data_IF_060563565876
#
_entry.id   IF_060563565876
#
_cell.length_a   1.000
_cell.length_b   1.000
_cell.length_c   1.000
_cell.angle_alpha   90.00
_cell.angle_beta   90.00
_cell.angle_gamma   90.00
#
_symmetry.space_group_name_H-M   'P 1'
#
loop_
_entity.id
_entity.type
_entity.pdbx_description
1 polymer ?
#
# COMPACT_ATOMS: atom_id res chain seq x y z
N UNK A 1 -16.92 -12.61 -23.76
CA UNK A 1 -16.35 -11.51 -23.14
C UNK A 1 -15.97 -11.69 -22.33
N UNK A 2 -14.99 -11.97 -22.06
CA UNK A 2 -13.97 -12.14 -20.49
C UNK A 2 -14.31 -11.90 -19.21
N UNK A 3 -15.09 -12.17 -18.57
CA UNK A 3 -15.00 -11.40 -17.48
C UNK A 3 -14.08 -11.44 -16.23
N UNK A 4 -12.69 -12.50 -16.51
CA UNK A 4 -11.96 -12.41 -15.74
C UNK A 4 -11.05 -11.36 -15.18
N UNK A 5 -10.53 -10.03 -16.21
CA UNK A 5 -9.88 -8.85 -16.41
C UNK A 5 -10.55 -7.96 -15.07
N UNK A 6 -11.88 -8.33 -15.37
CA UNK A 6 -12.45 -7.59 -14.47
C UNK A 6 -12.29 -7.43 -12.96
N UNK A 7 -11.80 -8.80 -12.67
CA UNK A 7 -11.82 -9.32 -11.77
C UNK A 7 -10.40 -8.54 -11.53
N UNK A 8 -9.47 -8.93 -12.00
CA UNK A 8 -8.02 -8.36 -11.82
C UNK A 8 -8.25 -7.22 -11.87
N UNK A 9 -8.96 -6.18 -12.37
CA UNK A 9 -8.79 -4.74 -12.21
C UNK A 9 -9.08 -4.45 -11.01
N UNK A 10 -10.46 -5.02 -10.02
CA UNK A 10 -11.08 -4.46 -8.93
C UNK A 10 -10.05 -4.69 -7.90
N UNK A 11 -9.54 -5.79 -7.78
CA UNK A 11 -8.26 -6.47 -7.10
C UNK A 11 -6.97 -5.48 -7.27
N UNK A 12 -6.53 -4.89 -8.23
CA UNK A 12 -5.64 -3.93 -8.29
C UNK A 12 -5.98 -2.73 -7.97
N UNK A 13 -7.39 -2.19 -8.29
CA UNK A 13 -7.61 -0.28 -7.42
C UNK A 13 -7.72 -0.93 -5.93
N UNK A 14 -8.45 -1.45 -5.47
CA UNK A 14 -8.44 -2.37 -3.40
C UNK A 14 -7.82 -1.99 -3.43
N UNK A 15 -6.14 -2.72 -3.84
CA UNK A 15 -5.03 -2.89 -3.22
C UNK A 15 -4.26 -1.44 -3.23
N UNK A 16 -3.66 -1.05 -4.20
CA UNK A 16 -3.11 -0.03 -4.96
C UNK A 16 -3.75 1.44 -4.63
N UNK A 17 -5.48 1.83 -4.73
CA UNK A 17 -6.09 2.17 -4.25
C UNK A 17 -6.66 2.71 -2.65
N UNK A 18 -5.64 2.56 -1.99
CA UNK A 18 -5.54 1.80 -0.98
C UNK A 18 -5.40 3.54 0.54
N UNK A 19 -6.18 3.71 1.66
CA UNK A 19 -6.72 4.91 2.05
C UNK A 19 -5.38 5.80 2.20
N UNK A 20 -3.90 5.31 2.27
CA UNK A 20 -2.19 6.18 2.04
C UNK A 20 -2.66 7.27 0.94
N UNK A 21 -3.22 7.30 -0.22
CA UNK A 21 -3.87 8.04 -1.41
C UNK A 21 -4.09 9.42 -0.82
N UNK A 22 -4.86 9.41 0.64
CA UNK A 22 -5.23 10.71 0.81
C UNK A 22 -4.37 11.96 1.65
N UNK A 23 -3.30 11.04 1.80
CA UNK A 23 -1.96 11.49 2.43
C UNK A 23 -0.79 11.86 1.40
N UNK A 24 -1.04 11.70 0.10
CA UNK A 24 -0.53 12.30 -1.25
C UNK A 24 -0.34 14.01 -1.29
N UNK A 25 -1.19 15.14 -0.65
CA UNK A 25 -1.35 16.26 -0.95
C UNK A 25 0.00 16.73 0.23
N UNK A 26 0.35 15.85 1.31
CA UNK A 26 1.07 16.85 1.84
C UNK A 26 2.25 16.22 1.56
N UNK A 27 3.05 14.88 0.51
CA UNK A 27 3.68 15.05 -0.04
C UNK A 27 4.12 15.93 -1.42
N UNK A 28 3.30 16.01 -1.88
CA UNK A 28 3.56 17.42 -2.81
C UNK A 28 3.78 19.00 -1.89
N UNK A 29 3.35 19.19 -0.42
CA UNK A 29 3.97 20.29 -0.03
C UNK A 29 5.21 20.16 0.28
N UNK A 30 5.92 19.27 0.34
CA UNK A 30 7.30 18.44 0.17
C UNK A 30 8.22 19.01 -1.03
N UNK A 31 7.81 18.70 -2.30
CA UNK A 31 8.00 18.22 -3.48
C UNK A 31 7.47 19.43 -4.58
N UNK A 32 6.40 20.35 -4.16
CA UNK A 32 5.96 21.24 -5.23
C UNK A 32 5.01 20.35 -6.17
N UNK A 33 4.37 21.50 -6.93
CA UNK A 33 3.21 21.04 -8.18
C UNK A 33 4.40 19.75 -9.24
N UNK A 34 5.58 20.48 -9.48
CA UNK A 34 6.51 20.21 -10.43
C UNK A 34 6.95 19.00 -10.22
N UNK A 35 7.63 18.72 -9.19
CA UNK A 35 7.76 18.16 -8.45
C UNK A 35 7.27 16.38 -8.27
N UNK A 36 6.50 16.63 -7.85
CA UNK A 36 5.30 15.99 -7.33
C UNK A 36 4.77 15.44 -8.13
N UNK A 37 4.34 16.39 -9.52
CA UNK A 37 3.41 15.91 -10.75
C UNK A 37 4.83 14.69 -11.65
N UNK A 38 5.54 15.31 -11.35
CA UNK A 38 6.79 13.92 -12.38
C UNK A 38 6.71 12.63 -11.73
N UNK A 39 6.82 12.93 -10.34
CA UNK A 39 7.29 11.75 -9.10
C UNK A 39 5.66 10.67 -9.67
N UNK A 40 4.52 11.20 -9.81
CA UNK A 40 3.63 10.60 -9.58
C UNK A 40 3.61 9.55 -11.19
N UNK A 41 3.50 10.67 -12.37
CA UNK A 41 4.07 10.02 -13.82
C UNK A 41 5.06 9.19 -13.91
N UNK A 42 5.86 9.78 -13.43
CA UNK A 42 7.46 8.29 -13.49
C UNK A 42 7.11 7.46 -12.94
N UNK A 43 6.16 7.13 -11.77
CA UNK A 43 6.09 6.08 -10.64
C UNK A 43 4.85 4.99 -10.99
N UNK A 44 4.01 6.14 -12.28
CA UNK A 44 3.15 5.23 -12.46
C UNK A 44 3.17 4.51 -14.19
N UNK A 45 4.08 5.01 -15.02
CA UNK A 45 4.95 4.70 -15.79
C UNK A 45 5.49 3.11 -15.76
N UNK A 46 6.73 3.65 -15.03
CA UNK A 46 7.47 2.66 -14.16
C UNK A 46 6.71 1.12 -13.90
N UNK A 47 5.66 1.54 -12.91
CA UNK A 47 4.35 0.46 -12.65
C UNK A 47 4.06 -0.13 -13.88
N UNK A 48 3.56 0.79 -14.88
CA UNK A 48 2.75 -0.07 -15.75
C UNK A 48 3.79 -0.82 -16.79
N UNK A 49 5.18 -0.65 -17.10
CA UNK A 49 5.77 -1.16 -17.68
C UNK A 49 6.31 -2.59 -16.63
N UNK A 50 6.70 -2.44 -15.45
CA UNK A 50 7.44 -3.63 -14.33
C UNK A 50 5.86 -4.69 -14.05
N UNK A 51 4.34 -4.05 -14.35
CA UNK A 51 3.83 -5.30 -14.20
C UNK A 51 3.28 -5.81 -15.37
N UNK A 52 3.48 -5.08 -16.76
CA UNK A 52 3.62 -5.65 -18.08
C UNK A 52 4.78 -7.01 -18.29
N UNK A 53 5.60 -6.59 -17.56
CA UNK A 53 6.85 -7.86 -17.63
C UNK A 53 6.66 -8.60 -16.47
N UNK A 54 6.96 -8.41 -15.44
CA UNK A 54 5.59 -9.42 -14.23
C UNK A 54 4.52 -10.30 -14.68
N UNK A 55 3.41 -9.82 -15.77
CA UNK A 55 2.45 -10.80 -16.39
C UNK A 55 3.12 -11.73 -17.36
N UNK A 56 3.88 -11.35 -17.81
CA UNK A 56 4.77 -12.23 -18.67
C UNK A 56 5.56 -13.43 -18.33
N UNK A 57 6.28 -13.14 -17.24
CA UNK A 57 6.98 -13.73 -16.52
C UNK A 57 6.21 -15.12 -15.64
N UNK A 58 4.99 -14.47 -16.06
CA UNK A 58 4.02 -15.59 -14.27
C UNK A 58 4.19 -16.84 -15.15
N UNK A 59 4.52 -17.07 -16.65
CA UNK A 59 4.19 -18.45 -17.39
C UNK A 59 6.16 -18.59 -17.76
N UNK A 60 7.20 -18.05 -17.35
CA UNK A 60 8.18 -18.31 -17.91
C UNK A 60 8.92 -20.03 -17.33
N UNK A 61 9.29 -20.81 -18.59
CA UNK A 61 9.73 -21.86 -18.50
C UNK A 61 8.43 -22.32 -18.79
N UNK A 62 7.19 -22.21 -19.78
CA UNK A 62 5.98 -23.00 -19.56
C UNK A 62 5.63 -23.42 -18.81
N UNK A 63 5.48 -23.11 -17.17
CA UNK A 63 4.72 -23.00 -15.98
C UNK A 63 4.57 -22.13 -15.73
N UNK A 64 2.77 -22.37 -15.01
CA UNK A 64 2.94 -20.81 -14.28
C UNK A 64 3.09 -20.86 -12.96
N UNK A 65 3.28 -20.09 -12.32
CA UNK A 65 4.02 -19.41 -10.96
C UNK A 65 3.20 -18.62 -10.99
N UNK A 66 2.67 -19.10 -9.55
CA UNK A 66 1.13 -18.72 -8.89
C UNK A 66 1.29 -17.85 -7.56
N UNK A 67 2.72 -17.93 -7.03
CA UNK A 67 3.41 -16.80 -6.13
C UNK A 67 4.53 -16.29 -6.94
N UNK A 68 4.76 -15.09 -6.47
CA UNK A 68 6.13 -14.00 -6.48
C UNK A 68 7.20 -14.79 -6.06
N UNK A 69 7.47 -15.56 -4.87
CA UNK A 69 8.62 -16.63 -4.18
C UNK A 69 8.76 -17.87 -5.46
N UNK A 70 8.16 -18.40 -6.10
CA UNK A 70 8.16 -19.10 -7.04
C UNK A 70 8.75 -18.95 -8.52
N UNK A 71 8.18 -17.51 -8.86
CA UNK A 71 8.60 -16.97 -10.17
C UNK A 71 10.17 -16.73 -9.63
N UNK A 72 10.28 -16.02 -8.12
CA UNK A 72 12.01 -16.00 -7.70
C UNK A 72 12.82 -16.99 -7.89
N UNK A 73 11.99 -18.21 -7.61
CA UNK A 73 13.01 -19.71 -7.55
C UNK A 73 13.13 -19.92 -8.62
N UNK A 74 12.21 -20.01 -9.86
CA UNK A 74 12.83 -20.19 -11.69
C UNK A 74 13.47 -19.44 -11.93
N UNK A 75 13.68 -18.15 -11.47
CA UNK A 75 14.82 -17.06 -12.32
C UNK A 75 16.21 -17.24 -11.88
N UNK A 76 15.97 -16.67 -9.99
CA UNK A 76 17.14 -16.43 -9.36
C UNK A 76 17.40 -18.04 -8.74
N UNK A 77 17.46 -18.89 -9.21
CA UNK A 77 17.68 -20.37 -8.53
C UNK A 77 16.62 -20.79 -6.98
N UNK A 78 16.95 -21.91 -6.48
CA UNK A 78 16.20 -22.41 -5.53
C UNK A 78 16.26 -21.67 -3.65
N UNK A 79 18.01 -20.85 -4.07
CA UNK A 79 18.47 -20.49 -2.39
C UNK A 79 18.11 -19.06 -2.74
N UNK A 80 18.74 -18.78 -3.70
CA UNK A 80 18.70 -16.97 -3.62
C UNK A 80 17.78 -16.40 -4.10
N UNK A 81 16.80 -16.58 -4.92
CA UNK A 81 15.59 -16.56 -4.89
C UNK A 81 14.73 -16.82 -4.05
N UNK A 82 14.18 -17.95 -3.16
CA UNK A 82 13.27 -18.03 -2.47
C UNK A 82 13.82 -17.12 -1.25
N UNK A 83 15.22 -16.79 -0.96
CA UNK A 83 15.58 -16.09 0.35
C UNK A 83 15.56 -14.67 0.01
N UNK A 84 15.65 -14.34 -1.08
CA UNK A 84 15.40 -12.80 -1.52
C UNK A 84 14.26 -12.57 -1.61
N UNK A 85 13.13 -13.05 -2.56
CA UNK A 85 11.84 -12.36 -2.54
C UNK A 85 10.89 -12.74 -1.39
N UNK A 86 11.26 -14.19 -0.77
CA UNK A 86 10.53 -14.09 0.68
C UNK A 86 10.72 -12.93 1.90
N UNK A 87 12.09 -12.75 1.95
CA UNK A 87 12.47 -11.84 3.04
C UNK A 87 12.09 -10.22 2.41
N UNK A 88 12.00 -9.90 1.37
CA UNK A 88 11.07 -8.03 0.88
C UNK A 88 9.83 -8.44 1.12
N UNK A 89 8.79 -9.84 0.55
CA UNK A 89 7.54 -9.41 0.91
C UNK A 89 7.38 -9.19 2.13
N UNK A 90 8.31 -10.77 3.48
CA UNK A 90 7.92 -10.38 4.32
C UNK A 90 8.15 -9.12 5.53
N UNK A 91 9.40 -8.06 5.00
CA UNK A 91 9.49 -6.65 5.21
C UNK A 91 7.75 -5.62 4.72
N UNK A 92 7.16 -6.06 3.11
CA UNK A 92 6.46 -5.16 2.99
C UNK A 92 4.98 -5.71 3.43
N UNK A 93 4.76 -7.32 3.71
CA UNK A 93 3.15 -7.73 4.25
C UNK A 93 3.64 -6.96 5.53
N UNK A 94 4.18 -7.32 7.19
CA UNK A 94 4.70 -6.88 7.97
C UNK A 94 4.27 -5.31 8.29
N UNK A 95 5.04 -4.59 7.01
CA UNK A 95 5.20 -3.02 7.45
C UNK A 95 3.56 -2.36 7.06
N UNK A 96 3.22 -2.85 5.66
CA UNK A 96 1.48 -2.50 5.42
C UNK A 96 0.84 -3.41 6.99
N UNK A 97 0.53 -4.03 7.26
CA UNK A 97 0.05 -4.46 8.47
C UNK A 97 0.34 -3.84 9.61
N UNK A 98 1.27 -3.04 9.51
CA UNK A 98 1.71 -2.01 10.68
C UNK A 98 1.00 -0.68 10.23
N UNK A 99 0.90 -0.60 9.08
CA UNK A 99 0.70 1.26 8.60
C UNK A 99 -1.01 0.63 8.25
N UNK A 100 -1.55 0.09 8.01
CA UNK A 100 -3.04 0.04 7.87
C UNK A 100 -4.11 0.27 9.52
N UNK A 101 -3.54 -0.31 10.25
CA UNK A 101 -3.92 0.33 11.48
C UNK A 101 -3.97 1.59 12.37
N UNK A 102 -2.56 1.98 11.72
CA UNK A 102 -2.63 3.87 11.95
C UNK A 102 -3.17 4.51 11.11
N UNK A 103 -3.53 4.57 10.01
CA UNK A 103 -4.28 5.25 8.69
C UNK A 103 -5.75 4.86 9.15
N UNK A 104 -6.46 3.81 9.63
CA UNK A 104 -7.54 3.27 9.62
C UNK A 104 -8.15 4.03 10.81
N UNK A 105 -7.22 3.71 12.22
CA UNK A 105 -7.08 4.70 13.27
C UNK A 105 -7.28 6.04 13.42
N UNK A 106 -6.89 6.53 12.72
CA UNK A 106 -6.64 7.98 12.39
C UNK A 106 -8.08 8.42 11.70
N UNK A 107 -9.32 7.58 11.06
CA UNK A 107 -10.09 7.86 10.17
C UNK A 107 -11.04 7.25 11.32
N UNK A 108 -11.19 6.29 11.95
CA UNK A 108 -12.10 6.36 13.09
C UNK A 108 -12.03 7.21 14.14
N UNK A 109 -10.71 8.10 14.52
CA UNK A 109 -10.49 9.16 15.64
C UNK A 109 -11.62 10.66 14.72
N UNK A 110 -11.29 10.50 13.53
CA UNK A 110 -11.94 11.70 12.79
C UNK A 110 -13.37 11.49 12.81
N UNK A 111 -13.73 10.21 12.31
CA UNK A 111 -15.43 9.75 12.41
C UNK A 111 -15.64 10.28 13.82
N UNK A 112 -15.05 10.16 14.80
CA UNK A 112 -15.76 10.54 15.84
C UNK A 112 -15.53 11.89 16.48
N UNK A 113 -14.18 12.47 16.14
CA UNK A 113 -14.13 14.12 16.24
C UNK A 113 -15.21 14.73 16.14
N UNK A 114 -15.37 14.73 14.36
CA UNK A 114 -16.13 15.24 13.36
C UNK A 114 -18.07 15.05 13.58
N UNK A 115 -18.28 13.69 14.18
CA UNK A 115 -19.67 13.83 14.57
C UNK A 115 -19.92 14.48 16.17
N UNK A 116 -18.64 13.86 17.34
CA UNK A 116 -18.68 14.54 18.60
C UNK A 116 -19.53 16.03 18.57
N UNK A 117 -18.11 16.66 17.13
CA UNK A 117 -18.07 18.53 17.02
C UNK A 117 -19.65 18.86 16.76
N UNK A 118 -20.27 17.93 15.68
CA UNK A 118 -21.58 18.35 15.13
C UNK A 118 -22.94 17.75 16.15
N UNK A 119 -22.40 17.35 17.42
CA UNK A 119 -23.01 16.81 18.05
C UNK A 119 -23.47 17.96 19.47
N UNK A 120 -22.33 18.76 19.26
CA UNK A 120 -21.93 19.43 20.68
C UNK A 120 -22.18 21.02 20.36
N UNK A 121 -22.71 21.36 19.21
CA UNK A 121 -22.55 22.79 18.74
C UNK A 121 -22.04 23.86 20.08
N UNK A 122 -20.97 23.82 19.85
CA UNK A 122 -19.67 24.91 20.74
C UNK A 122 -20.00 24.63 22.08
N UNK A 123 -19.87 23.72 22.79
CA UNK A 123 -19.90 23.65 24.08
C UNK A 123 -18.10 22.65 24.01
N UNK A 124 -17.46 23.36 24.44
CA UNK A 124 -15.87 22.87 24.77
C UNK A 124 -15.56 21.54 25.32
N UNK A 125 -16.30 20.54 25.23
CA UNK A 125 -16.07 19.17 25.92
C UNK A 125 -15.02 18.69 24.72
N UNK A 126 -14.16 17.85 25.51
CA UNK A 126 -12.84 17.54 24.86
C UNK A 126 -12.85 16.85 24.25
N UNK A 127 -13.47 16.78 22.75
CA UNK A 127 -13.46 15.30 21.70
C UNK A 127 -12.47 14.84 21.29
N UNK A 128 -11.37 15.46 21.78
CA UNK A 128 -10.27 14.73 21.76
C UNK A 128 -9.81 13.37 22.28
N UNK A 129 -10.51 12.40 22.04
CA UNK A 129 -10.21 11.20 21.65
C UNK A 129 -8.42 10.75 21.31
N UNK A 130 -7.40 10.05 22.38
CA UNK A 130 -6.43 9.76 22.03
C UNK A 130 -6.23 8.97 20.67
N UNK A 131 -4.90 9.10 19.92
CA UNK A 131 -4.88 8.03 18.42
C UNK A 131 -4.80 6.34 19.01
N UNK A 132 -4.18 6.46 19.95
CA UNK A 132 -4.07 4.88 20.13
C UNK A 132 -5.26 3.61 20.67
N UNK A 133 -6.10 4.43 21.54
CA UNK A 133 -7.11 3.51 21.33
C UNK A 133 -8.15 2.99 20.23
N UNK A 134 -8.12 4.10 18.74
CA UNK A 134 -8.45 4.05 18.19
C UNK A 134 -7.67 3.04 17.12
N UNK A 135 -6.60 3.08 17.20
CA UNK A 135 -5.32 2.30 16.06
C UNK A 135 -6.03 0.59 16.92
N UNK A 136 -5.75 0.44 17.74
CA UNK A 136 -5.99 -0.75 18.71
C UNK A 136 -7.52 -1.29 18.81
N UNK A 137 -8.86 -0.98 18.77
CA UNK A 137 -10.04 -0.77 18.01
C UNK A 137 -10.09 -1.51 17.11
N UNK A 138 -8.82 -0.68 15.60
CA UNK A 138 -8.79 -1.73 14.08
C UNK A 138 -8.08 -2.69 14.32
N UNK A 139 -7.09 -3.10 14.97
CA UNK A 139 -6.18 -3.90 15.28
C UNK A 139 -6.98 -5.28 16.17
N UNK A 140 -7.97 -4.98 16.82
CA UNK A 140 -8.62 -5.98 17.62
C UNK A 140 -10.06 -6.61 16.51
N UNK A 141 -10.34 -5.37 15.61
CA UNK A 141 -11.23 -5.82 14.40
C UNK A 141 -10.69 -6.92 13.40
N UNK A 142 -9.50 -6.61 12.88
CA UNK A 142 -8.51 -7.62 12.47
C UNK A 142 -8.09 -8.58 12.88
N UNK A 143 -8.03 -8.93 14.21
CA UNK A 143 -7.94 -10.17 14.88
C UNK A 143 -9.24 -11.27 14.86
N UNK A 144 -10.08 -10.39 15.10
CA UNK A 144 -11.24 -11.22 15.10
C UNK A 144 -11.55 -11.56 13.29
N UNK A 145 -10.87 -11.05 12.20
CA UNK A 145 -11.13 -11.69 10.83
C UNK A 145 -10.26 -12.13 10.23
N UNK A 146 -8.73 -12.35 11.35
CA UNK A 146 -8.05 -12.93 11.07
C UNK A 146 -8.14 -14.54 10.44
N UNK A 147 -8.80 -15.27 11.13
CA UNK A 147 -9.11 -16.27 11.09
C UNK A 147 -9.95 -16.97 9.92
N UNK A 148 -10.91 -15.89 9.14
CA UNK A 148 -11.39 -16.30 7.97
C UNK A 148 -10.72 -17.19 7.20
N UNK A 149 -11.17 -17.72 6.02
CA UNK A 149 -10.10 -18.77 5.52
C UNK A 149 -10.39 -18.03 3.89
N UNK A 150 -9.01 -18.23 3.77
CA UNK A 150 -8.68 -18.47 1.55
C UNK A 150 -8.79 -16.85 1.25
N UNK A 151 -7.92 -16.44 0.56
CA UNK A 151 -7.82 -15.22 -0.49
C UNK A 151 -8.83 -14.90 -1.33
N UNK A 152 -9.36 -16.08 -2.37
CA UNK A 152 -10.55 -16.76 -3.04
C UNK A 152 -11.70 -16.29 -2.71
N UNK A 153 -11.97 -16.17 -1.70
CA UNK A 153 -13.46 -16.08 -0.76
C UNK A 153 -13.42 -14.83 -0.16
N UNK A 154 -12.26 -13.68 -0.65
CA UNK A 154 -12.42 -12.21 -0.39
C UNK A 154 -12.43 -11.70 -1.48
N UNK A 155 -13.00 -12.22 -2.90
CA UNK A 155 -13.53 -11.67 -3.91
C UNK A 155 -14.54 -10.36 -3.91
N UNK A 156 -15.84 -10.78 -3.33
CA UNK A 156 -16.72 -9.19 -2.99
C UNK A 156 -15.65 -8.65 -1.86
N UNK A 157 -14.95 -8.89 -0.96
CA UNK A 157 -14.43 -7.71 0.10
C UNK A 157 -13.38 -7.05 -1.18
N UNK A 158 -12.59 -7.36 -1.84
CA UNK A 158 -11.66 -6.52 -2.53
C UNK A 158 -12.72 -6.01 -3.26
N UNK A 159 -14.16 -6.58 -3.93
CA UNK A 159 -14.83 -5.47 -5.25
C UNK A 159 -15.40 -4.28 -4.31
N UNK A 160 -15.76 -4.20 -2.74
CA UNK A 160 -16.24 -3.40 -1.70
C UNK A 160 -14.96 -2.59 -1.31
N UNK A 161 -13.80 -3.27 -1.48
CA UNK A 161 -12.43 -2.12 -1.18
C UNK A 161 -12.56 -1.42 -2.24
N UNK A 162 -12.38 -1.78 -3.68
CA UNK A 162 -12.12 -0.61 -4.99
C UNK A 162 -13.26 -0.26 -4.59
N UNK A 163 -14.74 -0.41 -4.66
CA UNK A 163 -15.52 0.74 -4.55
C UNK A 163 -15.47 1.80 -3.68
N UNK A 164 -15.38 1.37 -2.29
CA UNK A 164 -15.11 2.67 -1.30
C UNK A 164 -13.67 3.08 -1.77
N UNK A 165 -12.77 2.57 -2.20
CA UNK A 165 -11.43 3.29 -2.89
C UNK A 165 -11.77 4.54 -3.68
N UNK A 166 -12.82 4.11 -4.64
CA UNK A 166 -13.05 5.23 -5.89
C UNK A 166 -14.22 6.35 -4.87
N UNK A 167 -15.21 5.62 -3.58
CA UNK A 167 -16.15 6.82 -2.97
C UNK A 167 -14.92 7.91 -2.35
N UNK A 168 -14.29 7.52 -1.53
CA UNK A 168 -13.18 8.13 -0.65
C UNK A 168 -12.38 9.19 -1.45
N UNK A 169 -12.08 8.65 -2.92
CA UNK A 169 -11.28 9.63 -3.33
C UNK A 169 -12.07 10.91 -3.97
N UNK A 170 -13.53 10.50 -4.43
CA UNK A 170 -14.45 11.20 -5.07
C UNK A 170 -14.56 12.08 -3.73
N UNK A 171 -15.24 11.81 -2.48
CA UNK A 171 -15.49 12.43 -1.59
C UNK A 171 -14.27 13.43 -1.35
N UNK A 172 -13.38 13.05 -0.91
CA UNK A 172 -12.06 13.84 -0.50
C UNK A 172 -11.64 15.08 -1.68
N UNK A 173 -11.84 14.76 -3.06
CA UNK A 173 -11.97 15.88 -4.21
C UNK A 173 -12.80 17.04 -4.21
N UNK A 174 -14.41 16.26 -3.95
CA UNK A 174 -15.21 16.68 -3.91
C UNK A 174 -15.14 17.76 -2.70
N UNK A 175 -14.83 17.40 -1.35
CA UNK A 175 -14.77 18.12 -0.60
C UNK A 175 -13.99 19.52 -0.78
N UNK A 176 -12.47 18.86 -0.93
CA UNK A 176 -11.50 20.10 -1.36
C UNK A 176 -12.05 20.92 -2.39
N UNK A 177 -13.07 20.75 -3.26
CA UNK A 177 -13.29 21.41 -4.54
C UNK A 177 -13.85 22.50 -3.67
N UNK A 178 -15.28 21.89 -3.08
CA UNK A 178 -16.40 22.70 -2.22
C UNK A 178 -15.69 23.49 -0.99
N UNK A 179 -14.37 23.54 -0.49
CA UNK A 179 -13.98 24.15 0.24
C UNK A 179 -13.12 25.43 -0.32
N UNK A 180 -12.46 24.58 -1.35
CA UNK A 180 -11.80 26.45 -2.66
C UNK A 180 -10.66 26.73 -1.67
N UNK A 181 -9.50 27.26 -2.84
CA UNK A 181 -8.58 27.85 -2.34
C UNK A 181 -8.49 28.62 -0.82
N UNK A 182 -8.04 28.24 0.39
CA UNK A 182 -8.09 28.81 1.74
C UNK A 182 -7.04 30.01 1.36
N UNK A 183 -7.36 31.05 1.83
CA UNK A 183 -7.10 32.25 2.10
C UNK A 183 -5.89 32.25 2.65
N UNK A 184 -4.70 32.62 1.84
CA UNK A 184 -3.39 32.92 2.07
C UNK A 184 -2.57 31.16 2.19
N UNK A 185 -3.07 30.44 1.68
CA UNK A 185 -2.29 28.86 1.28
C UNK A 185 -1.38 29.53 0.52
N UNK A 186 -0.41 29.25 1.13
CA UNK A 186 1.08 28.83 0.93
C UNK A 186 1.45 27.73 0.38
N UNK A 187 2.25 27.63 -1.70
CA UNK A 187 2.89 27.19 -1.63
C UNK A 187 4.99 26.57 -1.66
N UNK A 188 5.28 27.46 -1.04
CA UNK A 188 6.91 27.58 -0.20
C UNK A 188 6.82 25.87 0.91
N UNK A 189 8.24 25.63 0.45
CA UNK A 189 8.86 24.42 1.28
C UNK A 189 9.36 24.83 2.24
N UNK A 190 7.76 24.16 3.61
CA UNK A 190 8.64 24.90 5.07
C UNK A 190 9.79 23.97 5.40
N UNK A 191 10.26 25.25 6.25
CA UNK A 191 11.70 24.96 7.39
C UNK A 191 12.93 25.16 6.79
N UNK A 192 13.84 24.89 7.62
CA UNK A 192 15.12 24.85 6.62
C UNK A 192 15.55 23.84 5.79
N UNK A 193 16.76 23.88 4.84
CA UNK A 193 17.21 23.81 3.89
C UNK A 193 17.56 21.91 4.12
N UNK A 194 17.89 21.10 5.04
CA UNK A 194 18.46 20.11 5.56
C UNK A 194 17.35 19.68 5.75
N UNK A 195 16.32 19.84 6.37
CA UNK A 195 14.94 19.11 6.75
C UNK A 195 13.86 19.18 5.22
N UNK A 196 14.30 20.25 4.50
CA UNK A 196 13.53 20.29 3.36
C UNK A 196 13.88 19.18 2.22
N UNK A 197 15.10 18.67 2.28
CA UNK A 197 15.77 17.71 1.20
C UNK A 197 15.38 16.43 1.92
N UNK A 198 15.58 16.01 3.26
CA UNK A 198 15.84 14.94 4.39
C UNK A 198 14.02 14.87 3.67
N UNK A 199 12.84 15.80 4.38
CA UNK A 199 11.74 15.59 4.14
C UNK A 199 10.75 15.17 2.34
N UNK A 200 11.63 16.08 1.46
CA UNK A 200 11.62 15.68 0.17
C UNK A 200 11.91 14.08 -0.52
N UNK A 201 12.94 13.98 0.73
CA UNK A 201 13.00 12.22 0.04
C UNK A 201 11.95 11.21 0.49
N UNK A 202 11.58 11.64 1.69
CA UNK A 202 10.26 10.63 2.16
C UNK A 202 9.44 10.68 1.24
N UNK A 203 8.91 11.62 0.79
CA UNK A 203 7.59 12.28 -0.15
C UNK A 203 7.90 11.51 -1.16
N UNK A 204 9.51 11.47 -2.03
CA UNK A 204 9.46 10.79 -2.81
C UNK A 204 9.50 9.19 -3.07
N UNK A 205 9.73 8.96 -1.72
CA UNK A 205 9.57 7.37 -1.15
C UNK A 205 7.85 7.28 -1.20
N UNK A 206 7.11 7.69 -0.47
CA UNK A 206 5.73 7.85 -0.35
C UNK A 206 4.82 7.62 -1.71
N UNK A 207 5.38 8.59 -2.80
CA UNK A 207 4.53 8.39 -3.99
C UNK A 207 4.93 7.70 -4.31
N UNK A 208 5.78 6.92 -4.17
CA UNK A 208 6.84 5.28 -5.27
C UNK A 208 6.10 4.13 -4.58
N UNK A 209 5.44 4.21 -3.74
CA UNK A 209 5.30 3.09 -2.73
C UNK A 209 3.44 2.57 -3.43
N UNK A 210 2.63 4.46 -3.97
CA UNK A 210 1.44 4.32 -4.03
C UNK A 210 1.42 2.84 -4.84
N UNK A 211 2.01 2.92 -5.77
CA UNK A 211 2.37 2.33 -7.80
C UNK A 211 2.57 1.42 -7.10
N UNK A 212 3.42 0.49 -6.31
CA UNK A 212 3.71 -0.95 -5.72
C UNK A 212 3.22 -1.87 -5.65
N UNK A 213 2.87 -2.65 -6.06
CA UNK A 213 1.87 -3.95 -5.72
C UNK A 213 2.47 -5.13 -6.12
N UNK A 214 2.76 -5.80 -4.82
CA UNK A 214 3.87 -7.37 -4.16
C UNK A 214 3.30 -8.47 -4.19
N UNK A 215 1.54 -8.35 -4.59
CA UNK A 215 0.63 -9.46 -4.72
C UNK A 215 0.32 -9.76 -6.08
N UNK A 216 0.91 -8.78 -7.29
CA UNK A 216 0.49 -8.94 -8.25
C UNK A 216 0.51 -10.41 -9.48
N UNK A 217 1.41 -11.16 -9.05
CA UNK A 217 1.43 -12.83 -9.31
C UNK A 217 0.22 -13.72 -8.60
N UNK A 218 -0.20 -13.25 -7.32
CA UNK A 218 -1.34 -13.92 -6.93
C UNK A 218 -2.21 -13.48 -7.41
N UNK A 219 -2.23 -12.01 -7.75
CA UNK A 219 -3.83 -11.61 -8.29
C UNK A 219 -4.01 -12.10 -9.35
N UNK A 220 -2.88 -12.56 -10.85
CA UNK A 220 -2.63 -13.02 -11.69
C UNK A 220 -3.00 -14.54 -11.55
N UNK A 221 -2.63 -15.51 -10.70
CA UNK A 221 -3.25 -16.87 -10.33
C UNK A 221 -4.45 -16.92 -10.20
N UNK A 222 -5.51 -15.85 -9.46
CA UNK A 222 -7.05 -15.96 -9.27
C UNK A 222 -7.59 -15.38 -11.06
N UNK A 223 -7.47 -15.02 -11.77
CA UNK A 223 -8.04 -14.88 -13.24
C UNK A 223 -8.03 -16.60 -13.64
N UNK A 224 -9.29 -16.73 -14.41
CA UNK A 224 -9.41 -17.50 -15.14
C UNK A 224 -8.61 -17.62 -16.38
N UNK A 225 -7.83 -19.09 -16.32
CA UNK A 225 -7.05 -19.25 -17.84
C UNK A 225 -7.36 -20.33 -18.87
N UNK A 226 -7.27 -19.26 -20.29
CA UNK A 226 -7.78 -19.70 -21.01
C UNK A 226 -7.05 -19.07 -22.52
N UNK A 227 -5.80 -19.30 -23.02
CA UNK A 227 -4.82 -20.54 -22.97
C UNK A 227 -3.58 -19.91 -22.29
N UNK A 228 -3.62 -18.27 -22.31
CA UNK A 228 -2.43 -17.42 -21.08
C UNK A 228 -3.74 -16.43 -19.62
N UNK A 229 -2.89 -16.32 -19.11
CA UNK A 229 -3.40 -15.26 -18.26
C UNK A 229 -3.35 -13.92 -18.33
N UNK A 230 -1.94 -13.73 -19.29
CA UNK A 230 -1.36 -12.61 -19.53
C UNK A 230 -2.15 -11.39 -20.34
N UNK A 231 -2.94 -11.66 -21.08
CA UNK A 231 -3.65 -10.90 -21.64
C UNK A 231 -4.61 -10.01 -21.33
N UNK A 232 -5.52 -11.06 -20.05
CA UNK A 232 -6.29 -10.24 -19.20
C UNK A 232 -5.71 -9.33 -18.60
N UNK A 233 -4.79 -9.93 -17.72
CA UNK A 233 -3.70 -9.53 -16.60
C UNK A 233 -3.26 -7.96 -17.26
N UNK A 234 -2.74 -7.82 -18.20
CA UNK A 234 -2.10 -6.74 -19.09
C UNK A 234 -3.35 -5.99 -19.10
N UNK A 235 -4.69 -6.03 -19.39
CA UNK A 235 -5.83 -5.23 -19.78
C UNK A 235 -5.89 -4.67 -18.26
N UNK A 236 -5.91 -5.66 -17.13
CA UNK A 236 -6.63 -5.14 -15.77
C UNK A 236 -5.54 -4.23 -15.30
N UNK A 237 -4.08 -4.58 -15.57
CA UNK A 237 -3.05 -3.66 -15.23
C UNK A 237 -3.63 -1.91 -15.73
N UNK A 238 -3.45 -2.37 -17.22
CA UNK A 238 -3.84 -1.08 -17.61
C UNK A 238 -4.98 -0.04 -17.37
N UNK A 239 -5.87 -1.19 -17.00
CA UNK A 239 -7.61 0.13 -16.78
C UNK A 239 -6.98 0.32 -15.61
N UNK A 240 -7.00 -0.73 -14.46
CA UNK A 240 -6.43 -0.36 -12.65
C UNK A 240 -5.48 0.59 -12.46
N UNK A 241 -4.16 0.48 -12.99
CA UNK A 241 -3.40 1.92 -12.64
C UNK A 241 -3.33 2.98 -13.29
N UNK A 242 -4.19 3.48 -14.32
CA UNK A 242 -4.68 4.46 -14.73
C UNK A 242 -6.25 4.81 -14.12
N UNK A 243 -6.63 4.24 -13.82
CA UNK A 243 -8.36 4.39 -12.66
C UNK A 243 -7.22 4.80 -11.44
N UNK A 244 -6.66 4.41 -10.89
CA UNK A 244 -5.56 4.63 -9.84
C UNK A 244 -4.95 6.19 -9.89
N UNK A 245 -4.12 6.22 -11.17
CA UNK A 245 -3.47 7.97 -11.10
C UNK A 245 -4.54 8.44 -11.47
N UNK A 246 -5.65 8.33 -11.83
CA UNK A 246 -6.65 9.48 -12.03
C UNK A 246 -6.90 9.75 -10.65
N UNK A 247 -7.33 8.50 -9.64
CA UNK A 247 -7.88 9.05 -8.45
C UNK A 247 -6.74 10.18 -7.89
N UNK A 248 -5.01 9.61 -7.86
CA UNK A 248 -4.02 10.11 -7.63
C UNK A 248 -4.14 11.91 -7.44
N UNK A 249 -4.38 12.33 -9.27
CA UNK A 249 -4.38 13.45 -9.97
C UNK A 249 -5.38 13.87 -8.94
N UNK A 250 -7.21 13.47 -9.35
CA UNK A 250 -7.78 14.22 -8.53
C UNK A 250 -7.72 14.63 -7.44
N UNK A 251 -7.35 13.81 -6.11
CA UNK A 251 -7.14 13.98 -4.71
C UNK A 251 -6.06 14.93 -4.65
N UNK A 252 -4.98 14.71 -5.23
CA UNK A 252 -3.98 15.85 -5.13
C UNK A 252 -4.16 17.50 -5.95
N UNK A 253 -4.54 17.25 -7.12
CA UNK A 253 -4.61 18.28 -7.70
C UNK A 253 -5.91 19.53 -6.49
N UNK A 254 -6.77 18.86 -6.52
CA UNK A 254 -7.64 19.59 -5.32
C UNK A 254 -7.18 19.56 -4.01
N UNK A 255 -6.85 19.00 -3.67
CA UNK A 255 -6.01 19.18 -1.84
C UNK A 255 -5.09 19.91 -2.00
N UNK A 256 -4.22 19.35 -2.71
CA UNK A 256 -2.99 20.53 -2.53
C UNK A 256 -3.75 22.05 -3.44
N UNK A 257 -4.04 22.24 -3.86
CA UNK A 257 -4.53 22.93 -4.46
C UNK A 257 -5.19 23.59 -3.40
N UNK A 258 -6.31 23.25 -2.81
CA UNK A 258 -6.68 23.72 -1.76
C UNK A 258 -6.21 24.22 -0.70
N UNK A 259 -5.36 23.29 -0.02
CA UNK A 259 -4.81 24.01 1.24
C UNK A 259 -3.36 24.09 0.85
N UNK A 260 -2.62 23.93 0.09
CA UNK A 260 -1.32 24.50 -0.35
C UNK A 260 0.13 23.50 0.64
N UNK A 261 0.88 24.00 1.72
CA UNK A 261 2.07 23.82 2.26
C UNK A 261 0.66 23.36 4.17
N UNK A 262 -0.14 23.59 3.57
CA UNK A 262 -1.11 23.87 4.86
C UNK A 262 -1.55 22.26 4.99
N UNK A 263 -1.77 21.28 4.13
CA UNK A 263 -2.02 20.10 3.99
C UNK A 263 -2.12 19.17 5.40
N UNK A 264 -2.78 18.70 6.12
CA UNK A 264 -2.75 17.78 7.08
C UNK A 264 -2.22 16.09 7.09
N UNK A 265 -1.72 15.80 7.48
CA UNK A 265 -0.65 13.96 7.13
C UNK A 265 -2.32 13.32 6.22
N UNK A 266 -3.48 13.80 6.59
CA UNK A 266 -4.43 13.03 5.58
C UNK A 266 -5.43 14.43 5.00
N UNK A 267 -5.76 14.24 3.70
CA UNK A 267 -6.63 15.37 3.17
C UNK A 267 -8.03 15.72 4.07
N UNK A 268 -7.89 14.66 4.21
CA UNK A 268 -9.78 14.89 5.02
C UNK A 268 -9.88 15.74 5.96
N UNK A 269 -8.80 15.62 6.76
CA UNK A 269 -8.52 16.37 8.11
C UNK A 269 -8.90 18.17 8.06
N UNK A 270 -7.80 18.27 6.66
CA UNK A 270 -7.92 19.20 6.50
C UNK A 270 -9.22 20.06 5.87
N UNK A 271 -10.42 19.76 4.90
CA UNK A 271 -11.27 19.78 4.56
C UNK A 271 -12.21 20.08 5.95
N UNK A 272 -12.65 19.31 6.97
CA UNK A 272 -13.22 19.44 8.18
C UNK A 272 -14.95 19.47 7.85
N UNK A 273 -15.56 20.15 6.91
CA UNK A 273 -16.75 20.34 6.98
C UNK A 273 -17.04 20.06 5.41
N UNK A 274 -18.34 19.62 5.02
CA UNK A 274 -19.44 19.31 5.96
C UNK A 274 -18.62 18.16 6.69
N UNK A 275 -19.61 18.00 7.68
CA UNK A 275 -19.50 16.39 8.65
C UNK A 275 -19.81 15.16 8.00
N UNK A 276 -20.76 15.57 7.58
CA UNK A 276 -21.39 14.07 6.62
C UNK A 276 -20.58 13.65 5.72
N UNK A 277 -20.01 14.11 4.86
CA UNK A 277 -18.57 14.01 3.99
C UNK A 277 -17.42 13.54 4.67
N UNK A 278 -16.80 14.13 5.21
CA UNK A 278 -15.61 13.69 6.29
C UNK A 278 -16.40 12.21 6.97
N UNK A 279 -17.21 12.10 7.80
CA UNK A 279 -17.87 10.91 8.19
C UNK A 279 -17.91 9.71 7.22
N UNK A 280 -18.55 10.51 6.17
CA UNK A 280 -18.50 9.17 4.92
C UNK A 280 -17.68 8.74 4.52
N UNK A 281 -16.25 9.68 4.12
CA UNK A 281 -15.10 9.92 3.45
C UNK A 281 -14.37 8.84 4.33
N UNK A 282 -14.24 9.06 5.66
CA UNK A 282 -13.43 7.99 6.94
C UNK A 282 -14.20 6.52 6.84
N UNK A 283 -15.37 6.13 6.56
CA UNK A 283 -16.04 4.99 6.43
C UNK A 283 -15.70 4.21 5.85
N UNK A 284 -15.88 4.98 3.98
CA UNK A 284 -15.18 4.28 3.21
C UNK A 284 -13.96 3.82 3.03
N UNK A 285 -12.79 4.97 4.17
CA UNK A 285 -11.11 4.90 4.47
C UNK A 285 -11.32 3.59 4.96
N UNK A 286 -12.13 3.27 6.21
CA UNK A 286 -11.64 2.18 7.42
C UNK A 286 -11.98 0.57 6.43
N UNK A 287 -13.54 1.19 5.60
CA UNK A 287 -13.85 -0.13 4.57
C UNK A 287 -12.67 -0.81 4.11
N UNK A 288 -12.23 -0.14 3.36
CA UNK A 288 -11.36 -0.15 2.29
C UNK A 288 -9.79 -0.70 2.82
N UNK A 289 -9.40 -0.08 4.19
CA UNK A 289 -8.43 -0.50 4.88
C UNK A 289 -8.26 -2.09 5.54
N UNK A 290 -10.01 -2.60 5.66
CA UNK A 290 -10.10 -4.07 6.45
C UNK A 290 -9.57 -4.74 5.43
N UNK A 291 -10.28 -4.61 4.07
CA UNK A 291 -9.87 -5.14 2.70
C UNK A 291 -8.60 -5.54 2.08
N UNK A 292 -7.23 -4.21 2.38
CA UNK A 292 -6.30 -4.16 2.03
C UNK A 292 -5.50 -4.85 3.28
N UNK A 293 -5.98 -4.51 4.49
CA UNK A 293 -5.29 -5.45 5.61
C UNK A 293 -5.01 -6.67 5.46
N UNK A 294 -6.31 -7.16 4.87
CA UNK A 294 -6.69 -8.73 5.00
C UNK A 294 -5.71 -9.14 3.83
N UNK A 295 -5.63 -8.84 3.29
CA UNK A 295 -4.67 -9.13 1.75
C UNK A 295 -3.36 -9.56 2.16
N UNK A 296 -2.46 -8.57 2.81
CA UNK A 296 -1.14 -8.57 3.37
C UNK A 296 -1.10 -9.32 4.56
N UNK A 297 -2.10 -9.72 5.46
CA UNK A 297 -1.92 -10.42 6.14
C UNK A 297 -1.87 -11.83 6.11
N UNK A 298 -3.09 -12.20 5.03
CA UNK A 298 -2.68 -13.47 4.57
C UNK A 298 -1.80 -14.16 3.73
N UNK A 299 -1.14 -12.68 3.32
CA UNK A 299 0.15 -13.16 2.44
C UNK A 299 1.11 -13.90 3.35
N UNK A 300 0.89 -13.50 4.55
CA UNK A 300 2.16 -13.67 5.28
C UNK A 300 1.17 -14.81 5.95
N UNK A 301 0.07 -15.13 6.14
CA UNK A 301 -0.19 -16.82 6.63
C UNK A 301 -0.33 -17.54 6.06
N UNK A 302 -0.22 -17.67 4.68
CA UNK A 302 0.15 -18.80 3.58
C UNK A 302 1.07 -19.54 3.38
N UNK A 303 2.32 -18.02 3.43
CA UNK A 303 3.18 -18.70 3.94
C UNK A 303 4.13 -19.30 5.04
N UNK A 304 3.24 -19.14 5.89
CA UNK A 304 3.51 -19.90 7.53
C UNK A 304 2.47 -21.42 7.53
N UNK A 305 1.38 -21.14 7.08
CA UNK A 305 0.36 -22.30 6.65
C UNK A 305 1.47 -23.09 5.65
N UNK A 306 1.66 -22.86 4.86
CA UNK A 306 2.47 -23.26 3.84
C UNK A 306 3.53 -24.48 4.65
N UNK A 307 4.85 -24.13 5.24
CA UNK A 307 5.60 -23.99 6.29
C UNK A 307 5.29 -24.97 7.22
N UNK A 308 4.13 -24.83 7.71
CA UNK A 308 3.74 -25.99 8.69
C UNK A 308 3.42 -27.22 8.17
N UNK A 309 2.51 -27.08 6.80
CA UNK A 309 2.24 -28.28 6.34
C UNK A 309 3.46 -29.11 5.88
N UNK A 310 4.69 -28.25 5.11
CA UNK A 310 6.21 -28.99 4.77
C UNK A 310 6.38 -29.61 6.16
N UNK A 311 6.30 -29.66 7.12
CA UNK A 311 7.54 -29.40 8.35
C UNK A 311 6.26 -31.15 8.82
N UNK A 312 5.21 -30.59 8.91
CA UNK A 312 4.19 -32.32 9.19
C UNK A 312 4.49 -32.74 8.15
N UNK A 313 4.89 -33.22 7.11
CA UNK A 313 5.01 -33.79 5.49
C UNK A 313 4.75 -35.36 6.06
N UNK A 314 4.81 -35.92 6.80
CA UNK A 314 4.36 -37.40 7.13
C UNK A 314 3.18 -38.12 7.45
N UNK A 315 2.49 -37.40 6.73
CA UNK A 315 0.60 -38.30 6.74
C UNK A 315 -0.42 -36.72 6.78
N UNK A 316 -1.54 -37.18 5.70
CA UNK A 316 -2.41 -36.80 5.60
C UNK A 316 -3.51 -36.49 6.35
N UNK A 317 -3.32 -37.65 7.74
CA UNK A 317 -4.01 -37.23 9.04
C UNK A 317 -3.95 -36.23 9.69
N UNK A 318 -3.06 -35.55 9.54
CA UNK A 318 -2.25 -34.44 10.16
C UNK A 318 -3.31 -32.58 10.20
N UNK A 319 -3.66 -33.17 9.16
CA UNK A 319 -3.87 -31.60 8.40
C UNK A 319 -5.35 -31.10 9.08
N UNK A 320 -6.31 -31.72 9.94
CA UNK A 320 -7.16 -31.20 10.51
C UNK A 320 -7.16 -31.58 12.08
N UNK A 321 -5.74 -31.63 12.60
CA UNK A 321 -5.49 -31.66 14.10
C UNK A 321 -5.68 -30.65 15.08
N UNK A 322 -6.16 -30.38 16.01
CA UNK A 322 -6.83 -29.11 16.36
C UNK A 322 -5.61 -28.52 17.14
N UNK A 323 -4.57 -29.25 17.30
CA UNK A 323 -2.78 -28.81 17.31
C UNK A 323 -2.10 -27.87 16.31
N UNK A 324 -2.62 -28.03 14.84
CA UNK A 324 -2.34 -27.35 13.82
C UNK A 324 -3.26 -26.21 13.39
N UNK A 325 -4.41 -26.17 14.02
CA UNK A 325 -5.08 -25.13 13.61
C UNK A 325 -4.86 -24.20 15.25
N UNK A 326 -4.71 -24.50 16.47
CA UNK A 326 -4.73 -23.96 17.27
C UNK A 326 -2.98 -23.31 17.10
N UNK A 327 -1.79 -24.08 16.61
CA UNK A 327 -0.78 -23.13 15.64
C UNK A 327 -0.88 -21.93 14.81
N UNK A 328 -1.53 -22.23 13.95
CA UNK A 328 -2.39 -21.59 12.84
C UNK A 328 -2.57 -19.91 13.32
N UNK A 329 -3.38 -20.77 14.58
CA UNK A 329 -4.47 -19.17 15.19
C UNK A 329 -3.41 -18.26 15.79
N UNK A 330 -2.48 -19.06 16.82
CA UNK A 330 -1.32 -18.38 17.67
C UNK A 330 -0.52 -17.56 16.39
N UNK A 331 -0.72 -18.22 15.80
CA UNK A 331 0.54 -17.20 15.21
C UNK A 331 -0.06 -16.15 14.37
N UNK A 332 -1.31 -15.90 13.85
CA UNK A 332 -2.16 -15.48 13.15
C UNK A 332 -2.77 -14.15 14.60
N UNK A 333 -3.02 -14.56 15.59
CA UNK A 333 -2.72 -13.93 16.87
C UNK A 333 -1.71 -12.92 17.21
N UNK A 334 -0.74 -13.79 17.53
CA UNK A 334 0.65 -12.85 17.68
C UNK A 334 1.13 -11.98 16.49
N UNK A 335 0.80 -12.05 14.99
CA UNK A 335 1.12 -11.32 14.14
C UNK A 335 0.69 -10.04 14.07
N UNK A 336 -0.95 -10.52 14.53
CA UNK A 336 -2.04 -9.31 14.33
C UNK A 336 -1.20 -8.05 15.73
N UNK A 337 -1.49 -9.01 17.01
CA UNK A 337 -0.88 -8.36 18.13
C UNK A 337 0.31 -7.54 18.20
N UNK A 338 1.61 -8.14 17.33
CA UNK A 338 2.74 -7.79 16.91
C UNK A 338 2.76 -6.67 16.30
N UNK A 339 2.02 -6.22 15.09
CA UNK A 339 1.78 -5.28 13.83
C UNK A 339 1.20 -4.49 14.70
N UNK A 340 -0.31 -5.03 15.29
CA UNK A 340 -0.97 -3.86 16.29
C UNK A 340 -0.14 -2.91 17.19
N UNK A 341 0.92 -3.80 17.85
CA UNK A 341 1.43 -3.14 19.09
C UNK A 341 2.44 -2.26 18.62
N UNK A 342 3.15 -2.17 17.62
CA UNK A 342 4.08 -1.48 16.54
C UNK A 342 3.47 0.14 15.83
N UNK A 343 2.16 -0.64 15.48
CA UNK A 343 1.41 0.74 15.11
C UNK A 343 0.64 1.43 16.23
N UNK A 344 0.83 1.16 16.82
CA UNK A 344 0.59 1.95 18.53
C UNK A 344 1.95 2.74 18.88
N UNK A 345 3.23 2.08 18.88
CA UNK A 345 4.16 2.52 19.33
C UNK A 345 4.91 3.68 18.07
N UNK A 346 4.65 3.36 17.31
CA UNK A 346 4.82 4.57 16.18
C UNK A 346 3.87 4.98 15.25
N UNK A 347 3.22 5.85 15.55
CA UNK A 347 2.07 6.33 14.72
C UNK A 347 2.05 7.26 13.72
N UNK A 348 3.70 7.06 12.64
CA UNK A 348 4.26 7.69 12.01
C UNK A 348 4.10 7.44 10.50
N UNK A 349 2.82 7.61 10.19
CA UNK A 349 2.15 6.93 8.27
C UNK A 349 3.85 7.69 7.20
N UNK A 350 4.03 8.50 7.58
CA UNK A 350 4.85 9.05 6.41
C UNK A 350 5.98 8.87 6.20
N UNK A 351 6.68 8.90 7.45
CA UNK A 351 7.68 7.85 7.45
C UNK A 351 8.01 6.23 7.64
N UNK A 352 6.98 5.34 8.21
CA UNK A 352 6.73 4.20 7.86
C UNK A 352 6.59 3.51 6.50
N UNK A 353 5.46 4.44 6.23
CA UNK A 353 5.74 3.95 4.11
C UNK A 353 7.04 4.23 3.64
N UNK A 354 7.60 5.55 3.98
CA UNK A 354 8.88 5.94 2.86
C UNK A 354 9.78 4.78 3.51
N UNK A 355 9.84 4.05 4.32
CA UNK A 355 11.02 3.04 5.06
C UNK A 355 10.30 2.16 4.48
N UNK A 356 9.29 1.14 4.68
CA UNK A 356 8.64 0.26 4.25
C UNK A 356 8.64 0.50 2.83
N UNK A 357 8.97 1.14 1.99
CA UNK A 357 8.74 1.78 0.60
C UNK A 357 10.58 1.01 0.19
N UNK A 358 10.91 2.26 1.01
CA UNK A 358 12.61 2.16 0.52
C UNK A 358 13.20 0.34 0.61
N UNK A 359 13.10 -0.38 1.61
CA UNK A 359 13.51 -1.32 1.68
C UNK A 359 12.59 -2.64 0.94
N UNK A 360 11.40 -2.45 0.58
CA UNK A 360 10.27 -4.16 0.09
C UNK A 360 10.54 -3.52 -1.10
N UNK A 361 8.94 -2.21 -1.58
CA UNK A 361 8.49 -1.74 -2.69
C UNK A 361 9.51 -1.61 -3.62
N UNK A 362 10.60 -1.10 -3.37
CA UNK A 362 11.31 -0.49 -4.67
C UNK A 362 12.09 -1.67 -4.71
N UNK A 363 12.11 -2.62 -4.56
CA UNK A 363 13.53 -3.77 -5.22
C UNK A 363 12.29 -4.80 -5.43
N UNK A 364 10.88 -4.59 -4.85
CA UNK A 364 9.75 -5.74 -5.46
C UNK A 364 8.87 -5.66 -6.96
N UNK A 365 8.45 -4.26 -6.48
CA UNK A 365 8.10 -3.84 -7.65
C UNK A 365 8.97 -2.92 -9.01
N UNK A 366 10.01 -2.31 -8.53
CA UNK A 366 10.60 -1.91 -9.64
C UNK A 366 11.99 -3.23 -10.32
N UNK A 367 12.85 -3.23 -8.97
CA UNK A 367 14.17 -3.26 -9.28
C UNK A 367 13.88 -4.88 -9.78
N UNK A 368 13.38 -5.76 -9.04
CA UNK A 368 13.35 -7.44 -9.22
C UNK A 368 12.50 -7.32 -10.83
N UNK A 369 11.67 -7.16 -10.59
CA UNK A 369 10.82 -7.10 -12.22
C UNK A 369 11.78 -7.10 -13.60
N UNK A 370 12.68 -5.87 -13.25
CA UNK A 370 13.79 -5.33 -14.24
C UNK A 370 14.92 -6.45 -14.76
N UNK A 371 15.44 -6.86 -13.24
CA UNK A 371 16.50 -8.22 -13.09
C UNK A 371 15.87 -9.39 -13.76
N UNK A 372 14.89 -9.66 -13.28
CA UNK A 372 14.11 -11.27 -13.64
C UNK A 372 13.82 -10.67 -15.23
N UNK A 373 13.59 -9.68 -15.61
CA UNK A 373 12.70 -9.92 -17.19
C UNK A 373 14.13 -9.70 -18.16
N UNK A 374 15.67 -9.16 -17.54
CA UNK A 374 16.86 -9.06 -18.20
C UNK A 374 17.49 -10.85 -18.26
N UNK A 375 17.65 -11.34 -16.77
CA UNK A 375 17.89 -13.07 -16.94
C UNK A 375 16.69 -14.12 -17.62
N UNK A 376 15.75 -13.41 -17.49
CA UNK A 376 14.41 -14.37 -18.19
C UNK A 376 14.89 -14.50 -19.88
N UNK A 377 15.45 -13.45 -20.29
CA UNK A 377 15.42 -13.38 -22.06
C UNK A 377 17.06 -13.99 -22.21
N UNK A 378 18.17 -13.64 -21.41
CA UNK A 378 19.58 -13.37 -21.47
C UNK A 378 19.55 -12.48 -22.40
N UNK A 379 21.19 -11.72 -22.15
CA UNK A 379 21.51 -10.91 -22.60
C UNK A 379 21.44 -10.48 -23.98
N UNK A 380 21.80 -11.42 -24.84
CA UNK A 380 21.53 -11.42 -26.26
C UNK A 380 19.62 -11.96 -26.67
N UNK A 381 19.07 -11.69 -25.95
CA UNK A 381 17.56 -11.58 -26.27
C UNK A 381 16.67 -10.28 -26.23
N UNK A 382 17.68 -9.30 -25.89
CA UNK A 382 16.66 -7.94 -25.54
C UNK A 382 17.33 -7.08 -26.14
N UNK A 383 16.24 -6.23 -26.47
CA UNK A 383 16.91 -5.01 -27.74
C UNK A 383 17.67 -4.22 -26.74
N UNK A 384 18.64 -3.52 -27.20
CA UNK A 384 19.45 -2.35 -26.72
C UNK A 384 18.60 -1.39 -25.83
N UNK A 385 17.77 -0.61 -26.46
CA UNK A 385 16.45 -0.12 -26.14
C UNK A 385 16.03 -0.24 -24.37
N UNK A 386 15.51 -1.59 -24.74
CA UNK A 386 14.41 -2.31 -23.71
C UNK A 386 15.62 -2.36 -22.29
N UNK A 387 16.70 -3.16 -22.64
CA UNK A 387 17.95 -3.58 -21.61
C UNK A 387 18.40 -1.68 -20.86
N UNK A 388 18.59 -0.95 -21.62
CA UNK A 388 18.65 0.56 -21.25
C UNK A 388 17.43 0.95 -20.38
N UNK A 389 16.76 0.76 -20.68
CA UNK A 389 15.02 1.09 -19.90
C UNK A 389 15.13 -0.12 -18.79
N UNK A 390 15.26 -1.08 -18.83
CA UNK A 390 15.69 -2.01 -17.25
C UNK A 390 16.34 -1.14 -16.63
N UNK A 391 17.61 -1.16 -16.99
CA UNK A 391 18.79 -0.39 -16.36
C UNK A 391 18.40 1.17 -15.99
N UNK A 392 17.56 1.56 -16.32
CA UNK A 392 17.56 2.93 -16.21
C UNK A 392 16.44 2.94 -15.25
N UNK A 393 15.37 1.98 -15.00
CA UNK A 393 14.30 1.71 -13.96
C UNK A 393 15.46 1.30 -12.91
N UNK A 394 15.73 0.50 -13.19
CA UNK A 394 16.41 -0.32 -11.81
C UNK A 394 17.30 0.80 -11.02
N UNK A 395 18.05 1.22 -11.86
CA UNK A 395 18.70 2.28 -11.20
C UNK A 395 18.49 3.39 -10.42
N UNK A 396 17.39 4.26 -11.14
CA UNK A 396 16.29 5.31 -10.58
C UNK A 396 15.64 4.71 -9.13
N UNK A 397 15.07 3.66 -9.04
CA UNK A 397 14.71 3.23 -7.83
C UNK A 397 15.56 2.87 -7.05
N UNK A 398 16.72 2.37 -7.15
CA UNK A 398 17.37 2.01 -6.08
C UNK A 398 18.12 3.66 -5.30
N UNK A 399 17.94 4.62 -5.78
CA UNK A 399 18.18 6.03 -6.14
C UNK A 399 16.99 6.68 -5.09
N UNK A 400 16.40 6.35 -5.50
CA UNK A 400 15.02 6.99 -4.69
C UNK A 400 14.61 6.03 -3.58
N UNK A 401 14.78 4.96 -3.49
CA UNK A 401 14.92 4.07 -2.48
C UNK A 401 16.16 4.65 -1.27
N UNK A 402 17.38 4.60 -1.71
CA UNK A 402 18.12 4.83 -0.83
C UNK A 402 17.96 6.55 -0.23
N UNK A 403 17.38 6.93 -1.15
CA UNK A 403 16.90 8.67 -0.74
C UNK A 403 15.99 8.21 0.45
N UNK A 404 15.03 8.06 0.08
CA UNK A 404 13.37 7.52 0.59
C UNK A 404 14.10 6.76 2.07
N UNK A 405 14.82 5.78 2.11
CA UNK A 405 15.43 5.25 3.15
C UNK A 405 15.73 6.29 4.30
N UNK A 406 16.64 7.27 4.02
CA UNK A 406 17.36 8.18 4.37
C UNK A 406 16.74 9.21 5.03
N UNK A 407 15.35 9.82 4.48
CA UNK A 407 14.40 10.41 4.64
C UNK A 407 14.05 10.14 5.67
N UNK A 408 12.86 9.01 5.81
CA UNK A 408 12.41 7.99 6.87
C UNK A 408 12.85 8.07 7.46
N UNK A 409 14.78 7.36 7.73
CA UNK A 409 15.28 7.27 9.35
C UNK A 409 15.29 8.40 9.61
N UNK A 410 15.47 10.01 9.48
CA UNK A 410 15.35 11.21 9.95
C UNK A 410 14.18 11.44 10.02
N UNK A 411 13.38 11.13 9.55
CA UNK A 411 11.83 11.72 9.80
C UNK A 411 11.50 11.02 11.36
N UNK A 412 11.64 9.53 11.50
CA UNK A 412 11.18 8.83 12.90
C UNK A 412 11.97 9.68 13.76
N UNK A 413 13.66 9.52 13.42
CA UNK A 413 14.38 10.15 14.35
C UNK A 413 14.09 11.72 14.78
N UNK A 414 13.66 12.55 14.14
CA UNK A 414 13.12 13.78 14.51
C UNK A 414 11.31 13.56 15.27
N UNK A 415 10.92 13.02 14.80
CA UNK A 415 8.88 12.87 15.29
C UNK A 415 9.40 12.01 16.85
N UNK A 416 10.39 10.74 16.61
CA UNK A 416 10.89 10.61 18.46
C UNK A 416 11.02 11.41 19.20
N UNK A 417 11.71 12.24 18.91
CA UNK A 417 12.23 13.09 20.25
C UNK A 417 11.14 13.58 20.87
N UNK A 418 10.15 14.28 20.05
CA UNK A 418 9.08 14.77 21.00
C UNK A 418 7.96 13.90 21.24
N UNK A 419 8.10 12.58 20.97
CA UNK A 419 6.59 11.81 20.96
C UNK A 419 7.11 11.04 22.24
N UNK A 420 6.05 11.30 23.23
CA UNK A 420 5.51 10.83 24.31
C UNK A 420 4.84 9.11 23.70
N UNK A 421 5.35 8.12 24.59
CA UNK A 421 5.18 6.91 24.38
C UNK A 421 3.59 6.75 25.13
N UNK A 422 2.24 6.63 24.39
CA UNK A 422 0.93 6.54 24.13
C UNK A 422 -0.11 7.49 25.17
N UNK A 423 0.63 8.70 24.60
CA UNK A 423 -0.40 10.37 25.55
C UNK A 423 -0.72 11.06 24.75
#
# INVERSE_FOLDING_TARGET
MDRSWFQGCYYLVATVGAPFLLSLPASFACLGWAGGTVTVLVAYLATLWCATRMAHLHEHGGVRHTRYRDLGVAVFGPRLGRALVTALQLVVNTGMCTIYPVVCGQALQSIYATACAAAHSGSGAACSALLSPWIAAFAGLQLLLAPLPDVASLAPVQALGAATSLAFCALATAGALLRGRVPGAAYDFPGPASARVLRAFSALGSITLLFGNTVLIETQATLAARPSAVRPMRRAALVGYSVVCVQVLAVVLSGYGAFGSGVDSLVLNSIAHPAWLVITANACMVANGVAGYLMFAHSVFDWVDTRIALAHWTGVEYRDSGAVILKRLAFRAAFVAGTGFLAVALPFIQDLMGLVGAIGYAPLCFILPCVMWVLSRGRDGLRRGELALCALIAGLFVLVGAAAAAGAAWGIVDHARSYKFFS
#
